data_IF_925172403606
#
_entry.id   IF_925172403606
#
_cell.length_a   1.000
_cell.length_b   1.000
_cell.length_c   1.000
_cell.angle_alpha   90.00
_cell.angle_beta   90.00
_cell.angle_gamma   90.00
#
_symmetry.space_group_name_H-M   'P 1'
#
loop_
_entity.id
_entity.type
_entity.pdbx_description
1 polymer ?
#
# COMPACT_ATOMS: atom_id res chain seq x y z
N UNK A 1 -7.58 16.74 33.87
CA UNK A 1 -6.41 17.06 32.60
C UNK A 1 -5.99 15.13 31.74
N UNK A 2 -6.96 15.53 30.90
CA UNK A 2 -6.16 14.01 29.73
C UNK A 2 -4.88 13.72 29.77
N UNK A 3 -4.05 12.61 30.53
CA UNK A 3 -3.03 12.60 29.87
C UNK A 3 -2.20 12.01 28.69
N UNK A 4 -2.44 12.65 27.81
CA UNK A 4 -2.32 12.58 26.23
C UNK A 4 -0.76 12.03 26.16
N UNK A 5 -0.41 10.99 25.33
CA UNK A 5 0.70 10.77 25.23
C UNK A 5 1.28 11.06 23.46
N UNK A 6 2.40 10.94 23.08
CA UNK A 6 3.16 10.86 21.96
C UNK A 6 3.84 9.88 21.46
N UNK A 7 4.20 9.15 20.33
CA UNK A 7 5.38 8.19 20.20
C UNK A 7 5.38 7.90 19.05
N UNK A 8 6.62 7.53 18.82
CA UNK A 8 6.92 7.19 17.04
C UNK A 8 6.46 5.76 17.40
N UNK A 9 6.20 5.20 15.64
CA UNK A 9 5.96 3.83 15.59
C UNK A 9 6.78 3.37 14.15
N UNK A 10 7.59 2.78 14.27
CA UNK A 10 8.61 2.23 13.67
C UNK A 10 8.21 1.65 12.48
N UNK A 11 8.46 1.64 10.87
CA UNK A 11 7.87 0.89 9.79
C UNK A 11 9.52 -0.09 9.84
N UNK A 12 9.34 -0.95 10.37
CA UNK A 12 10.25 -1.91 10.16
C UNK A 12 11.32 -2.37 8.81
N UNK A 13 12.40 -1.96 8.49
CA UNK A 13 12.53 -2.79 7.06
C UNK A 13 11.71 -3.44 6.63
N UNK A 14 11.97 -4.04 5.37
CA UNK A 14 11.13 -5.19 4.59
C UNK A 14 11.18 -6.28 5.58
N UNK A 15 10.31 -6.88 6.19
CA UNK A 15 9.94 -8.21 6.51
C UNK A 15 9.78 -9.20 5.74
N UNK A 16 10.55 -10.31 5.42
CA UNK A 16 9.65 -11.23 4.52
C UNK A 16 8.87 -11.71 5.39
N UNK A 17 7.54 -11.74 4.18
CA UNK A 17 6.14 -12.23 4.48
C UNK A 17 6.02 -14.03 4.91
N UNK A 18 5.71 -14.20 5.87
CA UNK A 18 5.25 -15.68 6.03
C UNK A 18 4.37 -16.36 5.02
N UNK A 19 5.38 -17.07 4.29
CA UNK A 19 4.35 -17.86 3.45
C UNK A 19 3.42 -18.76 4.06
N UNK A 20 2.48 -18.61 4.21
CA UNK A 20 1.22 -19.48 4.28
C UNK A 20 1.37 -20.33 3.43
N UNK A 21 1.60 -21.72 4.38
CA UNK A 21 2.21 -22.69 3.36
C UNK A 21 0.51 -23.79 2.82
N UNK A 22 1.06 -24.35 2.11
CA UNK A 22 0.30 -25.18 1.47
C UNK A 22 -1.45 -25.86 1.32
N UNK A 23 -1.88 -24.93 2.86
CA UNK A 23 -2.95 -25.52 3.65
C UNK A 23 -3.38 -24.66 4.81
N UNK A 24 -3.06 -23.33 4.38
CA UNK A 24 -3.72 -22.23 4.96
C UNK A 24 -5.22 -21.96 4.72
N UNK A 25 -5.81 -22.64 5.68
CA UNK A 25 -6.99 -22.74 5.82
C UNK A 25 -6.90 -21.20 7.04
N UNK A 26 -7.70 -20.67 6.93
CA UNK A 26 -7.89 -18.83 7.78
C UNK A 26 -9.34 -18.84 7.27
N UNK A 27 -10.23 -19.31 8.25
CA UNK A 27 -11.55 -19.64 8.08
C UNK A 27 -12.37 -18.35 8.36
N UNK A 28 -12.77 -17.35 8.45
CA UNK A 28 -13.84 -16.46 9.02
C UNK A 28 -14.85 -17.63 8.98
N UNK A 29 -14.96 -17.84 10.85
CA UNK A 29 -16.15 -18.34 11.08
C UNK A 29 -16.86 -17.37 10.87
N UNK A 30 -17.75 -17.95 10.12
CA UNK A 30 -19.21 -16.70 10.36
C UNK A 30 -20.32 -17.71 11.44
N UNK A 31 -20.75 -16.68 12.50
CA UNK A 31 -21.55 -17.68 13.55
C UNK A 31 -23.34 -17.32 12.68
N UNK A 32 -23.87 -18.20 11.56
CA UNK A 32 -25.13 -18.72 11.86
C UNK A 32 -25.53 -19.66 12.17
N UNK A 33 -26.05 -19.30 13.49
CA UNK A 33 -27.05 -20.44 13.98
C UNK A 33 -28.33 -20.06 13.46
N UNK A 34 -28.63 -20.57 12.83
CA UNK A 34 -30.37 -21.07 12.51
C UNK A 34 -30.73 -21.58 11.02
N UNK A 35 -30.32 -22.77 10.61
CA UNK A 35 -30.65 -23.44 9.53
C UNK A 35 -31.80 -24.97 10.04
N UNK A 36 -32.75 -24.16 10.38
CA UNK A 36 -34.17 -25.45 10.56
C UNK A 36 -35.25 -25.11 9.03
N UNK A 37 -35.22 -26.19 8.31
CA UNK A 37 -36.44 -26.38 7.38
C UNK A 37 -36.45 -25.39 6.16
N UNK A 38 -36.04 -25.36 4.80
CA UNK A 38 -37.08 -25.90 3.98
C UNK A 38 -36.40 -26.60 2.99
N UNK A 39 -37.30 -27.71 2.21
CA UNK A 39 -37.17 -28.30 1.20
C UNK A 39 -38.21 -27.60 -0.06
N UNK A 40 -37.23 -27.83 -1.24
CA UNK A 40 -38.42 -27.25 -2.06
C UNK A 40 -37.79 -26.76 -3.35
N UNK A 41 -37.22 -27.17 -5.11
CA UNK A 41 -37.33 -27.10 -5.89
C UNK A 41 -36.35 -26.86 -6.52
N UNK A 42 -35.90 -28.05 -7.72
CA UNK A 42 -34.98 -27.64 -8.93
C UNK A 42 -35.94 -26.83 -9.83
N UNK A 43 -35.58 -25.55 -10.08
CA UNK A 43 -35.53 -24.97 -11.43
C UNK A 43 -34.23 -24.72 -12.11
N UNK A 44 -34.12 -24.82 -13.30
CA UNK A 44 -32.92 -24.52 -14.23
C UNK A 44 -32.53 -23.29 -14.36
N UNK A 45 -31.14 -23.14 -13.93
CA UNK A 45 -30.57 -21.44 -14.13
C UNK A 45 -29.43 -21.72 -15.13
N UNK A 46 -29.57 -21.46 -16.54
CA UNK A 46 -28.27 -21.23 -17.75
C UNK A 46 -27.64 -20.40 -17.12
N UNK A 47 -25.97 -21.42 -16.44
CA UNK A 47 -25.07 -20.22 -16.87
C UNK A 47 -24.49 -19.96 -17.78
N UNK A 48 -24.41 -18.28 -17.46
CA UNK A 48 -23.64 -17.55 -19.06
C UNK A 48 -22.27 -17.92 -18.41
N UNK A 49 -21.48 -18.35 -19.38
CA UNK A 49 -20.14 -17.94 -19.29
C UNK A 49 -19.29 -17.04 -19.29
N UNK A 50 -19.19 -16.02 -18.35
CA UNK A 50 -18.33 -14.49 -18.83
C UNK A 50 -16.85 -14.75 -18.25
N UNK A 51 -16.17 -15.26 -19.70
CA UNK A 51 -14.72 -15.13 -19.93
C UNK A 51 -14.31 -13.56 -20.00
N UNK A 52 -14.19 -13.37 -19.01
CA UNK A 52 -13.56 -11.82 -18.44
C UNK A 52 -11.84 -12.06 -18.66
N UNK A 53 -11.12 -11.85 -19.56
CA UNK A 53 -9.65 -11.46 -19.54
C UNK A 53 -8.94 -11.23 -18.47
N UNK A 54 -8.37 -11.67 -17.71
CA UNK A 54 -7.54 -11.30 -16.00
C UNK A 54 -6.52 -11.41 -16.97
N UNK A 55 -5.70 -10.41 -17.73
CA UNK A 55 -4.35 -10.00 -18.26
C UNK A 55 -3.17 -10.47 -17.02
N UNK A 56 -2.81 -11.46 -16.84
CA UNK A 56 -1.27 -11.75 -16.03
C UNK A 56 -0.52 -11.51 -16.26
N UNK A 57 0.39 -10.32 -15.65
CA UNK A 57 1.98 -10.22 -16.74
C UNK A 57 2.83 -10.91 -16.33
N UNK A 58 2.63 -12.27 -16.12
CA UNK A 58 3.20 -13.46 -15.02
C UNK A 58 4.23 -14.03 -16.38
N UNK A 59 3.77 -14.20 -17.37
CA UNK A 59 3.87 -16.21 -18.17
C UNK A 59 5.56 -15.51 -19.21
N UNK A 60 5.50 -14.51 -19.22
CA UNK A 60 7.21 -14.25 -20.29
C UNK A 60 7.96 -13.81 -19.78
N UNK A 61 8.45 -13.62 -18.06
CA UNK A 61 9.64 -13.29 -17.77
C UNK A 61 10.57 -14.56 -17.75
N UNK A 62 10.55 -15.22 -17.56
CA UNK A 62 11.06 -16.72 -17.25
C UNK A 62 12.00 -17.31 -17.59
N UNK A 63 12.95 -16.05 -18.58
CA UNK A 63 14.24 -16.64 -19.50
C UNK A 63 15.37 -15.72 -19.10
N UNK A 64 15.31 -14.70 -18.01
CA UNK A 64 16.53 -14.19 -17.97
C UNK A 64 17.60 -15.03 -17.30
N UNK A 65 18.22 -15.47 -17.29
CA UNK A 65 19.53 -16.37 -17.02
C UNK A 65 20.89 -15.48 -16.04
N UNK A 66 20.63 -14.60 -14.80
CA UNK A 66 21.62 -14.26 -14.23
C UNK A 66 23.14 -14.99 -14.24
N UNK A 67 24.14 -14.90 -14.38
CA UNK A 67 25.16 -15.58 -13.91
C UNK A 67 26.08 -14.81 -12.13
N UNK A 68 25.80 -14.94 -11.60
CA UNK A 68 26.60 -14.76 -10.07
C UNK A 68 28.17 -15.05 -10.49
N UNK A 69 29.12 -13.77 -10.51
CA UNK A 69 29.93 -13.58 -9.83
C UNK A 69 31.73 -14.38 -9.90
N UNK A 70 32.72 -13.75 -10.54
CA UNK A 70 33.82 -13.84 -10.58
C UNK A 70 34.65 -12.19 -10.83
N UNK A 71 35.03 -11.50 -9.69
CA UNK A 71 35.62 -10.45 -9.17
C UNK A 71 36.61 -10.11 -10.65
N UNK A 72 36.30 -8.93 -10.89
CA UNK A 72 37.38 -7.97 -11.81
C UNK A 72 36.88 -6.28 -11.75
N UNK A 73 37.16 -5.84 -10.76
CA UNK A 73 36.11 -4.63 -10.39
C UNK A 73 36.45 -3.31 -10.90
N UNK A 74 37.01 -3.08 -12.13
CA UNK A 74 36.92 -1.94 -13.59
C UNK A 74 36.38 -1.90 -14.50
N UNK A 75 36.43 -2.77 -15.15
CA UNK A 75 35.56 -3.22 -16.15
C UNK A 75 33.87 -3.55 -15.74
N UNK A 76 33.35 -3.73 -14.43
CA UNK A 76 32.29 -4.80 -13.93
C UNK A 76 31.24 -2.76 -13.65
N UNK A 77 32.02 -1.76 -13.35
CA UNK A 77 31.01 -0.71 -13.49
C UNK A 77 30.34 -0.27 -14.31
N UNK A 78 31.23 -0.56 -16.46
CA UNK A 78 30.75 -0.04 -17.00
C UNK A 78 29.93 -0.92 -17.84
N UNK A 79 30.21 -2.38 -17.30
CA UNK A 79 29.30 -3.85 -18.06
C UNK A 79 27.90 -3.22 -17.35
N UNK A 80 27.95 -2.89 -15.91
CA UNK A 80 26.53 -3.08 -15.14
C UNK A 80 25.81 -1.65 -15.55
N UNK A 81 26.82 -0.96 -16.05
CA UNK A 81 25.72 0.78 -16.03
C UNK A 81 24.62 0.21 -16.97
N UNK A 82 25.76 -0.52 -18.17
CA UNK A 82 25.21 -1.18 -19.20
C UNK A 82 23.86 -1.75 -19.29
N UNK A 83 24.06 -2.49 -18.38
CA UNK A 83 22.87 -4.01 -18.82
C UNK A 83 21.86 -3.01 -18.46
N UNK A 84 21.88 -2.22 -16.95
CA UNK A 84 21.14 -1.66 -16.26
C UNK A 84 20.34 -0.82 -17.04
N UNK A 85 21.00 0.33 -18.03
CA UNK A 85 19.95 1.29 -19.34
C UNK A 85 19.66 0.36 -20.30
N UNK A 86 20.15 -1.16 -20.94
CA UNK A 86 19.46 -1.42 -21.67
C UNK A 86 17.85 -2.80 -21.12
N UNK A 87 17.93 -2.97 -20.07
CA UNK A 87 16.92 -3.60 -18.73
C UNK A 87 15.85 -2.37 -18.99
N UNK A 88 16.39 -1.17 -18.46
CA UNK A 88 15.50 0.12 -18.16
C UNK A 88 14.57 0.37 -19.51
N UNK A 89 15.38 0.69 -20.52
CA UNK A 89 14.89 0.87 -21.94
C UNK A 89 13.84 -0.40 -21.95
N UNK A 90 13.69 -1.42 -22.11
CA UNK A 90 13.25 -3.09 -22.90
C UNK A 90 11.76 -2.91 -21.77
N UNK A 91 12.36 -2.39 -20.21
CA UNK A 91 10.62 -2.42 -19.75
C UNK A 91 9.97 -1.32 -20.19
N UNK A 92 10.34 -0.49 -20.27
CA UNK A 92 9.91 1.03 -20.51
C UNK A 92 9.14 0.48 -21.75
N UNK A 93 9.58 0.20 -23.14
CA UNK A 93 9.09 0.05 -24.33
C UNK A 93 7.89 -1.17 -24.31
N UNK A 94 8.03 -2.01 -23.49
CA UNK A 94 7.57 -3.03 -23.10
C UNK A 94 6.21 -2.84 -22.28
N UNK A 95 6.24 -2.26 -21.19
CA UNK A 95 5.11 -1.37 -20.42
C UNK A 95 4.48 0.15 -21.35
N UNK A 96 5.14 0.39 -21.91
CA UNK A 96 4.39 1.61 -22.98
C UNK A 96 3.58 0.60 -24.26
N UNK A 97 4.33 -0.34 -24.60
CA UNK A 97 3.36 -1.37 -25.49
C UNK A 97 2.22 -2.06 -24.98
N UNK A 98 1.91 -2.45 -23.54
CA UNK A 98 0.58 -2.78 -22.86
C UNK A 98 -0.17 -1.52 -22.63
N UNK A 99 0.09 -0.81 -22.71
CA UNK A 99 -0.81 0.61 -22.14
C UNK A 99 -0.83 1.13 -23.11
N UNK A 100 -0.50 0.90 -24.84
CA UNK A 100 -1.13 1.15 -25.71
C UNK A 100 -2.43 1.03 -25.94
N UNK A 101 -3.28 0.17 -25.44
CA UNK A 101 -4.56 -0.53 -25.03
C UNK A 101 -5.29 0.32 -23.88
N UNK A 102 -4.30 0.77 -22.98
CA UNK A 102 -5.03 1.15 -21.61
C UNK A 102 -6.19 1.71 -21.73
N UNK A 103 -7.81 1.50 -22.06
CA UNK A 103 -8.72 2.09 -21.93
C UNK A 103 -9.47 3.21 -21.30
N UNK A 104 -8.65 3.94 -20.06
CA UNK A 104 -8.72 4.74 -19.71
C UNK A 104 -7.83 5.65 -19.34
N UNK A 105 -7.34 5.76 -20.81
CA UNK A 105 -6.18 6.85 -20.71
C UNK A 105 -6.60 8.20 -20.70
N UNK A 106 -7.64 8.68 -21.53
CA UNK A 106 -8.49 9.95 -21.34
C UNK A 106 -8.69 10.45 -19.96
N UNK A 107 -9.01 9.01 -19.67
CA UNK A 107 -9.86 9.36 -18.42
C UNK A 107 -9.33 9.77 -17.24
N UNK A 108 -7.84 8.76 -17.17
CA UNK A 108 -6.39 9.03 -16.36
C UNK A 108 -5.89 10.58 -16.55
N UNK A 109 -5.80 10.84 -17.75
CA UNK A 109 -5.19 12.51 -17.99
C UNK A 109 -6.77 13.36 -17.56
N UNK A 110 -7.90 13.51 -17.58
CA UNK A 110 -8.61 14.55 -16.93
C UNK A 110 -9.19 13.65 -16.13
N UNK A 111 -9.32 13.37 -15.03
CA UNK A 111 -9.86 12.47 -14.36
C UNK A 111 -11.16 13.14 -13.54
N UNK A 112 -10.95 14.44 -13.35
CA UNK A 112 -12.09 15.37 -12.80
C UNK A 112 -12.60 16.54 -13.94
N UNK A 113 -12.42 15.91 -15.39
CA UNK A 113 -13.67 16.72 -16.48
C UNK A 113 -15.06 16.20 -15.90
N UNK A 114 -15.87 17.48 -15.90
CA UNK A 114 -17.29 17.62 -16.01
C UNK A 114 -17.68 17.72 -14.34
N UNK A 115 -16.54 18.06 -13.58
CA UNK A 115 -17.17 18.56 -11.84
C UNK A 115 -17.45 17.74 -11.41
N UNK A 116 -17.69 16.32 -11.34
CA UNK A 116 -18.24 14.85 -10.54
C UNK A 116 -16.82 14.34 -10.66
N UNK A 117 -15.57 14.72 -10.24
CA UNK A 117 -14.38 14.31 -10.67
C UNK A 117 -13.95 13.01 -9.39
N UNK A 118 -12.91 11.81 -9.59
CA UNK A 118 -12.52 11.08 -8.97
C UNK A 118 -11.52 11.68 -8.06
N UNK A 119 -11.48 12.55 -7.35
CA UNK A 119 -10.41 13.57 -6.71
C UNK A 119 -8.81 13.01 -6.96
N UNK A 120 -8.42 12.95 -8.18
CA UNK A 120 -7.29 12.22 -8.58
C UNK A 120 -6.27 13.41 -9.27
N UNK A 121 -5.31 13.35 -9.08
CA UNK A 121 -4.60 14.03 -10.13
C UNK A 121 -4.55 13.46 -11.41
N UNK A 122 -3.80 14.48 -12.66
CA UNK A 122 -4.17 13.75 -13.67
C UNK A 122 -2.78 13.58 -14.34
N UNK A 123 -2.63 12.11 -14.97
CA UNK A 123 -1.63 11.43 -14.92
C UNK A 123 -1.45 11.12 -16.91
N UNK A 124 -0.34 12.04 -17.30
CA UNK A 124 0.16 11.93 -18.45
C UNK A 124 1.05 10.48 -18.38
N UNK A 125 0.47 9.33 -18.52
CA UNK A 125 1.42 7.95 -18.53
C UNK A 125 2.30 7.79 -19.34
N UNK A 126 2.65 8.44 -21.30
CA UNK A 126 3.20 8.05 -21.41
C UNK A 126 4.55 8.83 -21.31
N UNK A 127 4.32 10.29 -20.99
CA UNK A 127 4.78 11.55 -20.87
C UNK A 127 6.09 11.19 -19.83
N UNK A 128 4.98 10.36 -18.67
CA UNK A 128 6.14 9.90 -17.19
C UNK A 128 6.18 8.81 -17.27
N UNK A 129 6.32 7.45 -18.45
CA UNK A 129 7.11 6.80 -18.49
C UNK A 129 8.46 7.49 -19.52
N UNK A 130 8.21 8.19 -20.65
CA UNK A 130 9.47 9.06 -21.01
C UNK A 130 10.61 10.01 -19.84
N UNK A 131 10.15 10.32 -19.33
CA UNK A 131 10.96 11.13 -18.16
C UNK A 131 11.55 10.13 -17.21
N UNK A 132 10.62 8.53 -16.75
CA UNK A 132 11.29 7.72 -16.30
C UNK A 132 12.30 6.78 -17.04
N UNK A 133 12.33 6.96 -18.16
CA UNK A 133 13.33 6.36 -19.19
C UNK A 133 14.74 6.93 -19.15
N UNK A 134 14.47 8.47 -19.02
CA UNK A 134 15.33 9.16 -19.30
C UNK A 134 16.02 9.59 -17.73
N UNK A 135 15.38 9.41 -16.53
CA UNK A 135 16.26 9.84 -15.01
C UNK A 135 17.00 8.72 -14.80
N UNK A 136 17.94 9.17 -14.64
CA UNK A 136 19.19 7.89 -13.73
C UNK A 136 19.07 7.43 -12.49
N UNK A 137 19.07 6.33 -12.04
CA UNK A 137 18.60 5.61 -10.98
C UNK A 137 19.78 4.82 -10.80
N UNK A 138 19.86 5.05 -8.97
CA UNK A 138 21.10 4.22 -8.70
C UNK A 138 21.21 2.91 -8.49
N UNK A 139 19.88 2.30 -7.96
CA UNK A 139 19.35 0.90 -8.20
C UNK A 139 18.70 0.32 -9.16
N UNK A 140 18.32 -0.84 -9.55
CA UNK A 140 17.08 -1.30 -10.37
C UNK A 140 15.66 -1.46 -9.33
N UNK A 141 15.95 -1.24 -8.32
CA UNK A 141 14.68 -0.88 -7.13
C UNK A 141 13.59 -0.06 -7.40
N UNK A 142 14.45 1.26 -7.25
CA UNK A 142 14.07 2.66 -7.04
C UNK A 142 13.45 2.80 -9.02
N UNK A 143 14.53 2.30 -9.69
CA UNK A 143 13.74 2.40 -11.29
C UNK A 143 12.02 1.68 -11.59
N UNK A 144 12.31 0.18 -10.72
CA UNK A 144 11.00 -0.74 -10.62
C UNK A 144 9.76 0.22 -10.15
N UNK A 145 10.25 0.54 -8.97
CA UNK A 145 9.49 1.51 -7.44
C UNK A 145 8.48 2.50 -8.65
N UNK A 146 9.46 3.50 -9.52
CA UNK A 146 8.67 4.67 -10.31
C UNK A 146 7.81 4.15 -11.34
N UNK A 147 8.23 3.20 -11.72
CA UNK A 147 7.10 2.53 -12.65
C UNK A 147 5.86 1.73 -12.13
N UNK A 148 6.02 0.92 -10.75
CA UNK A 148 4.53 0.51 -10.00
C UNK A 148 4.17 1.61 -9.17
N UNK A 149 4.85 2.96 -8.90
CA UNK A 149 3.96 4.15 -8.55
C UNK A 149 3.25 4.75 -9.27
N UNK A 150 3.70 5.25 -10.54
CA UNK A 150 3.04 5.63 -11.94
C UNK A 150 1.45 4.68 -11.96
N UNK A 151 1.90 3.34 -12.15
CA UNK A 151 0.76 2.74 -12.63
C UNK A 151 -0.36 2.53 -11.26
N UNK A 152 -0.03 3.07 -10.09
CA UNK A 152 -1.05 3.11 -8.89
C UNK A 152 -1.35 4.67 -8.60
N UNK A 153 -0.87 5.26 -9.28
CA UNK A 153 -1.33 6.87 -9.24
C UNK A 153 -2.86 6.43 -10.41
N UNK A 154 -2.82 5.51 -11.40
CA UNK A 154 -3.75 5.23 -12.50
C UNK A 154 -5.09 5.19 -11.32
N UNK A 155 -5.31 4.81 -9.97
CA UNK A 155 -6.05 4.25 -9.30
C UNK A 155 -7.20 3.05 -9.79
N UNK A 156 -6.80 2.49 -10.57
CA UNK A 156 -7.14 1.31 -11.33
C UNK A 156 -6.63 -0.16 -10.66
N UNK A 157 -8.03 -1.20 -9.78
CA UNK A 157 -7.14 -1.91 -9.55
C UNK A 157 -6.58 -3.36 -10.90
N UNK A 158 -7.03 -2.98 -12.02
CA UNK A 158 -6.93 -3.86 -12.85
C UNK A 158 -5.19 -3.50 -13.79
N UNK A 159 -4.62 -2.20 -13.37
CA UNK A 159 -3.62 -1.89 -14.62
C UNK A 159 -2.48 -1.76 -13.00
N UNK A 160 -1.89 -2.49 -12.70
CA UNK A 160 -0.91 -2.34 -11.88
C UNK A 160 0.74 -2.94 -12.43
N UNK A 161 1.36 -2.69 -11.87
CA UNK A 161 3.09 -3.09 -12.38
C UNK A 161 3.65 -3.72 -11.23
N UNK A 162 3.75 -4.93 -10.65
CA UNK A 162 4.61 -5.89 -9.73
C UNK A 162 5.84 -5.72 -10.54
N UNK A 163 6.99 -5.03 -9.42
CA UNK A 163 8.48 -5.15 -9.28
C UNK A 163 9.13 -6.66 -9.50
N UNK A 164 10.02 -7.04 -10.10
CA UNK A 164 10.23 -8.58 -10.14
C UNK A 164 10.99 -8.42 -8.76
N UNK A 165 11.11 -9.76 -8.43
CA UNK A 165 11.82 -10.01 -6.87
C UNK A 165 11.96 -9.32 -5.74
N UNK A 166 10.43 -8.65 -5.38
CA UNK A 166 10.20 -7.68 -4.26
C UNK A 166 8.99 -8.21 -3.67
N UNK A 167 8.21 -9.51 -4.22
CA UNK A 167 7.47 -9.93 -3.65
C UNK A 167 7.10 -10.19 -2.04
N UNK A 168 8.00 -11.05 -1.45
CA UNK A 168 8.16 -11.38 -0.36
C UNK A 168 8.33 -10.43 0.76
N UNK A 169 7.84 -9.42 0.45
CA UNK A 169 8.19 -7.80 1.21
C UNK A 169 7.06 -7.38 1.89
N UNK A 170 7.12 -7.13 2.97
CA UNK A 170 6.19 -5.84 3.16
C UNK A 170 6.28 -4.75 4.44
N UNK A 171 6.43 -3.53 4.31
CA UNK A 171 6.23 -2.44 5.53
C UNK A 171 5.25 -2.59 6.14
N UNK A 172 5.63 -3.00 7.67
CA UNK A 172 4.36 -3.13 8.58
C UNK A 172 4.60 -2.56 10.05
N UNK A 173 3.26 -2.19 10.19
CA UNK A 173 3.23 -1.17 11.79
C UNK A 173 3.03 -2.06 12.38
N UNK A 174 3.76 -2.14 13.86
CA UNK A 174 3.23 -3.07 14.80
C UNK A 174 2.16 -3.44 15.21
N UNK A 175 1.35 -2.11 14.92
CA UNK A 175 -0.53 -2.49 15.62
C UNK A 175 -1.31 -2.15 13.90
N UNK A 176 -2.75 -2.26 13.98
CA UNK A 176 -3.61 -1.96 13.03
C UNK A 176 -4.16 -1.23 13.39
N UNK A 177 -4.84 -0.30 13.08
CA UNK A 177 -5.37 1.12 12.91
C UNK A 177 -7.19 0.73 12.61
N UNK A 178 -7.93 0.48 12.99
CA UNK A 178 -9.87 0.47 12.60
C UNK A 178 -10.05 1.97 12.82
N UNK A 179 -10.84 2.67 11.69
CA UNK A 179 -11.63 3.37 11.93
C UNK A 179 -13.03 3.11 12.47
N UNK A 180 -13.77 3.44 13.85
CA UNK A 180 -15.22 3.43 14.16
C UNK A 180 -15.74 5.02 13.72
N UNK A 181 -17.05 4.57 13.83
CA UNK A 181 -18.05 5.44 13.42
C UNK A 181 -18.90 5.93 15.00
N UNK A 182 -18.78 6.82 15.38
CA UNK A 182 -19.73 7.22 16.37
C UNK A 182 -21.60 7.97 16.83
N UNK A 183 -21.56 7.83 17.42
CA UNK A 183 -23.21 8.17 17.18
C UNK A 183 -23.33 9.36 16.64
N UNK A 184 -22.43 10.34 17.08
CA UNK A 184 -22.42 11.91 16.50
C UNK A 184 -22.32 12.20 15.58
N UNK A 185 -21.90 11.01 14.73
CA UNK A 185 -21.01 11.03 13.06
C UNK A 185 -19.41 11.44 13.28
N UNK A 186 -18.98 11.45 14.17
CA UNK A 186 -17.75 11.73 13.95
C UNK A 186 -17.09 9.91 14.01
N UNK A 187 -15.73 10.02 14.17
CA UNK A 187 -15.01 9.27 13.89
C UNK A 187 -13.96 9.17 14.73
N UNK A 188 -13.62 7.68 15.50
CA UNK A 188 -12.52 7.29 16.18
C UNK A 188 -11.74 6.15 15.67
N UNK A 189 -10.24 6.24 15.65
CA UNK A 189 -9.56 5.62 15.23
C UNK A 189 -9.03 4.75 16.82
N UNK A 190 -8.83 3.48 16.66
CA UNK A 190 -8.48 2.63 17.48
C UNK A 190 -7.36 1.39 16.87
N UNK A 191 -6.20 1.01 18.01
CA UNK A 191 -5.44 0.02 17.85
C UNK A 191 -6.43 -1.34 17.43
N UNK A 192 -6.65 -2.23 16.99
CA UNK A 192 -7.32 -3.30 16.86
C UNK A 192 -6.78 -4.44 17.04
N UNK A 193 -5.56 -4.59 16.74
CA UNK A 193 -4.58 -6.13 16.74
C UNK A 193 -3.10 -5.85 16.73
N UNK A 194 -2.44 -5.92 17.43
CA UNK A 194 -1.31 -6.07 17.11
C UNK A 194 -0.22 -7.40 16.18
N UNK A 195 0.55 -7.15 15.44
CA UNK A 195 1.28 -7.95 14.72
C UNK A 195 2.20 -8.50 15.13
N UNK A 196 2.63 -9.70 15.54
CA UNK A 196 3.34 -10.75 16.57
C UNK A 196 4.89 -10.23 16.47
N UNK A 197 5.39 -10.30 15.75
CA UNK A 197 6.53 -9.95 15.25
C UNK A 197 6.60 -8.83 14.90
N UNK A 198 6.60 -7.59 14.36
CA UNK A 198 6.86 -6.08 14.44
C UNK A 198 6.71 -5.28 15.80
N UNK A 199 5.49 -5.92 16.54
CA UNK A 199 4.91 -5.53 17.60
C UNK A 199 5.93 -5.67 18.99
N UNK A 200 6.66 -7.49 18.97
CA UNK A 200 7.72 -7.57 19.46
C UNK A 200 9.00 -7.21 19.73
N UNK A 201 9.16 -6.59 18.18
CA UNK A 201 10.48 -5.77 18.01
C UNK A 201 10.64 -4.42 18.31
N UNK A 202 9.10 -3.38 18.09
CA UNK A 202 8.74 -2.50 18.59
C UNK A 202 8.74 -1.91 20.26
N UNK A 203 8.06 -3.11 20.81
CA UNK A 203 8.65 -2.99 22.29
C UNK A 203 9.88 -3.46 22.70
N UNK A 204 11.10 -3.76 22.26
CA UNK A 204 12.17 -4.49 22.56
C UNK A 204 13.32 -2.68 22.43
N UNK A 205 12.64 -2.22 20.99
CA UNK A 205 13.02 -0.74 20.67
C UNK A 205 12.35 0.26 21.77
N UNK A 206 11.75 -0.32 22.76
CA UNK A 206 11.44 0.64 24.19
C UNK A 206 10.05 1.11 23.44
N UNK A 207 9.04 0.91 22.49
CA UNK A 207 8.06 1.19 22.68
C UNK A 207 6.92 1.26 23.53
N UNK A 208 5.72 2.02 23.10
CA UNK A 208 4.81 1.75 24.18
C UNK A 208 3.57 1.07 23.69
N UNK A 209 3.39 -0.38 24.46
CA UNK A 209 2.32 -0.95 24.60
C UNK A 209 1.28 -0.62 24.46
N UNK A 210 0.17 -0.34 23.10
CA UNK A 210 -1.07 0.11 23.53
C UNK A 210 -1.88 -1.02 23.55
N UNK A 211 -2.63 -0.81 24.76
CA UNK A 211 -3.94 -2.16 24.79
C UNK A 211 -4.87 -1.81 23.93
N UNK A 212 -5.62 -3.16 23.44
CA UNK A 212 -6.57 -3.22 22.49
C UNK A 212 -7.40 -1.80 23.04
N UNK A 213 -8.07 -1.50 21.45
CA UNK A 213 -8.92 -0.59 21.98
C UNK A 213 -8.28 0.81 22.35
N UNK A 214 -7.17 1.02 22.41
CA UNK A 214 -6.62 2.98 22.49
C UNK A 214 -6.67 3.60 21.41
N UNK A 215 -6.82 4.94 21.81
CA UNK A 215 -7.92 5.75 21.24
C UNK A 215 -6.52 6.41 20.31
N UNK A 216 -6.51 6.66 19.02
CA UNK A 216 -5.72 7.65 18.61
C UNK A 216 -6.23 8.79 17.65
N UNK A 217 -5.96 9.71 18.70
CA UNK A 217 -6.26 10.54 18.44
C UNK A 217 -5.85 11.71 17.00
N UNK A 218 -4.51 11.94 16.94
CA UNK A 218 -3.38 11.64 15.56
C UNK A 218 -2.41 11.19 15.20
N UNK A 219 -2.05 11.65 13.91
CA UNK A 219 -0.65 10.59 13.48
C UNK A 219 -0.36 11.74 12.51
N UNK A 220 1.14 12.25 12.69
CA UNK A 220 2.40 12.63 11.80
C UNK A 220 2.46 11.48 10.37
N UNK A 221 2.33 11.47 9.14
CA UNK A 221 2.87 10.70 8.88
C UNK A 221 4.23 11.03 8.05
N UNK A 222 4.71 11.91 8.59
CA UNK A 222 6.13 12.35 8.19
C UNK A 222 7.04 11.76 9.60
N UNK A 223 6.91 10.96 10.36
CA UNK A 223 7.41 10.63 11.79
C UNK A 223 7.89 11.59 12.57
N UNK A 224 7.55 12.91 12.30
CA UNK A 224 7.65 14.16 13.25
C UNK A 224 7.48 14.11 14.23
N UNK A 225 7.11 14.85 15.64
CA UNK A 225 6.37 14.81 17.11
C UNK A 225 5.12 15.83 16.36
N UNK A 226 4.19 15.45 17.03
CA UNK A 226 2.76 15.83 16.36
C UNK A 226 2.48 17.07 16.83
N UNK A 227 3.24 17.67 18.17
CA UNK A 227 3.13 19.24 18.22
C UNK A 227 4.87 19.86 18.12
N UNK A 228 4.67 20.85 17.45
CA UNK A 228 5.59 21.99 18.05
C UNK A 228 6.46 22.92 19.02
N UNK A 229 7.45 23.20 19.75
CA UNK A 229 7.71 23.52 20.62
C UNK A 229 6.73 24.98 21.16
N UNK A 230 5.70 25.37 20.45
CA UNK A 230 4.89 26.40 20.95
C UNK A 230 3.70 25.91 20.56
N UNK A 231 2.98 24.47 20.57
CA UNK A 231 2.05 23.63 21.14
C UNK A 231 0.79 23.64 19.85
N UNK A 232 1.86 24.12 18.03
CA UNK A 232 0.62 24.31 17.24
C UNK A 232 1.33 23.01 16.25
N UNK A 233 0.28 22.16 15.62
CA UNK A 233 0.49 21.14 14.94
C UNK A 233 1.64 21.37 13.89
N UNK A 234 2.60 20.50 14.20
CA UNK A 234 3.62 20.04 13.32
C UNK A 234 2.85 19.03 11.76
N UNK A 235 3.97 19.75 10.77
CA UNK A 235 3.59 19.50 9.31
C UNK A 235 3.59 18.03 9.12
N UNK A 236 2.60 17.75 8.41
CA UNK A 236 1.76 16.61 8.34
C UNK A 236 1.44 15.39 9.13
N UNK A 237 0.77 16.62 10.24
CA UNK A 237 0.48 16.51 11.32
C UNK A 237 -1.53 16.45 10.75
N UNK A 238 -2.33 15.26 11.47
CA UNK A 238 -3.56 15.47 11.31
C UNK A 238 -4.24 14.47 12.40
N UNK A 239 -5.82 14.72 12.24
CA UNK A 239 -7.06 14.05 13.04
C UNK A 239 -6.63 12.43 12.58
N UNK A 240 -6.30 11.58 13.02
CA UNK A 240 -6.03 10.17 12.99
C UNK A 240 -7.12 9.60 11.85
N UNK A 241 -8.15 9.59 11.74
CA UNK A 241 -8.93 9.15 10.50
C UNK A 241 -8.84 10.03 9.13
N UNK A 242 -8.33 11.40 9.42
CA UNK A 242 -7.65 12.18 8.04
C UNK A 242 -6.11 11.82 7.62
N UNK A 243 -5.42 11.62 8.49
CA UNK A 243 -4.32 10.77 8.57
C UNK A 243 -4.42 9.93 7.39
N UNK A 244 -5.20 8.58 7.71
CA UNK A 244 -5.50 7.61 7.04
C UNK A 244 -5.87 7.99 5.99
N UNK A 245 -7.26 8.82 5.63
CA UNK A 245 -7.64 9.06 4.26
C UNK A 245 -6.54 9.45 3.43
N UNK A 246 -5.92 10.26 4.04
CA UNK A 246 -4.60 11.46 3.00
C UNK A 246 -3.91 10.37 2.99
N UNK A 247 -3.38 9.51 3.23
CA UNK A 247 -2.30 8.15 3.38
C UNK A 247 -3.02 7.42 1.86
N UNK A 248 -4.90 6.99 2.36
CA UNK A 248 -5.50 6.12 1.40
C UNK A 248 -5.42 6.79 0.14
N UNK A 249 -5.65 8.21 0.20
CA UNK A 249 -5.78 9.02 -1.31
C UNK A 249 -4.19 8.77 -1.84
N UNK A 250 -3.27 9.15 -1.71
CA UNK A 250 -1.67 8.68 -2.08
C UNK A 250 -1.66 7.85 -2.08
N UNK A 251 -1.82 6.39 -1.61
CA UNK A 251 -1.03 5.10 -1.61
C UNK A 251 -1.80 3.94 -2.09
N UNK A 252 -3.16 4.13 -1.91
CA UNK A 252 -4.01 2.78 -2.48
C UNK A 252 -4.49 2.85 -3.60
N UNK A 253 -4.14 2.29 -4.50
CA UNK A 253 -3.88 2.13 -5.96
C UNK A 253 -5.46 1.37 -6.54
N UNK A 254 -6.15 0.45 -5.81
CA UNK A 254 -7.20 -0.31 -6.19
C UNK A 254 -8.42 0.30 -6.22
N UNK A 255 -8.74 1.76 -6.57
CA UNK A 255 -9.99 2.00 -6.71
C UNK A 255 -10.00 3.49 -6.81
N UNK A 256 -10.51 4.21 -7.67
CA UNK A 256 -10.85 5.37 -7.94
C UNK A 256 -11.47 6.24 -6.82
N UNK A 257 -12.48 5.42 -6.10
CA UNK A 257 -13.22 6.74 -5.21
C UNK A 257 -12.66 6.31 -3.89
N UNK A 258 -12.27 7.65 -3.86
CA UNK A 258 -11.34 7.95 -1.94
C UNK A 258 -12.36 7.44 -0.67
N UNK A 259 -13.75 7.20 -0.49
CA UNK A 259 -14.26 6.65 -0.04
C UNK A 259 -13.78 4.77 0.10
N UNK A 260 -13.62 4.40 -0.75
CA UNK A 260 -13.15 2.99 -1.47
C UNK A 260 -12.07 3.04 -0.89
N UNK A 261 -11.00 3.69 -1.56
CA UNK A 261 -9.28 3.84 -0.57
C UNK A 261 -9.30 3.63 0.70
N UNK A 262 -9.79 4.85 1.46
CA UNK A 262 -10.34 4.59 2.88
C UNK A 262 -10.45 3.69 3.50
N UNK A 263 -11.80 3.07 2.98
CA UNK A 263 -12.04 1.68 3.43
C UNK A 263 -11.02 0.79 3.14
N UNK A 264 -9.87 0.12 1.87
CA UNK A 264 -8.87 -0.60 1.95
C UNK A 264 -7.92 0.15 2.84
N UNK A 265 -7.52 1.46 3.22
CA UNK A 265 -6.46 1.35 4.28
C UNK A 265 -6.78 1.03 5.75
N UNK A 266 -8.37 1.51 6.18
CA UNK A 266 -8.76 1.35 7.30
C UNK A 266 -9.04 -0.68 7.71
N UNK A 267 -9.03 -1.31 6.30
CA UNK A 267 -9.16 -3.30 6.49
C UNK A 267 -7.73 -3.24 6.74
N UNK A 268 -6.57 -2.75 6.71
CA UNK A 268 -5.34 -2.63 6.79
C UNK A 268 -3.81 -2.80 6.14
N UNK A 269 -4.47 -1.88 5.44
CA UNK A 269 -3.25 -1.76 4.01
C UNK A 269 -2.36 -0.43 4.40
N UNK A 270 -2.80 0.46 5.34
CA UNK A 270 -2.08 1.37 5.68
C UNK A 270 -1.55 0.95 7.19
N UNK A 271 -1.05 -0.25 7.56
CA UNK A 271 -0.51 -1.31 8.50
C UNK A 271 0.22 -2.12 7.78
N UNK A 272 -0.49 -2.50 6.80
CA UNK A 272 0.43 -3.56 6.49
C UNK A 272 0.59 -3.24 4.81
N UNK A 273 1.63 -3.40 4.27
CA UNK A 273 1.93 -2.89 2.75
C UNK A 273 2.70 -3.81 2.33
N UNK A 274 2.02 -4.30 1.45
CA UNK A 274 3.11 -5.11 0.12
C UNK A 274 3.89 -4.61 -0.50
N UNK A 275 5.11 -4.60 -0.18
CA UNK A 275 6.06 -3.84 -1.59
C UNK A 275 5.58 -4.24 -2.77
N UNK A 276 5.02 -5.12 -3.20
CA UNK A 276 4.78 -5.28 -4.40
C UNK A 276 3.57 -4.10 -4.90
N UNK A 277 2.97 -4.02 -4.15
CA UNK A 277 1.88 -2.69 -4.68
C UNK A 277 2.37 -1.31 -3.64
N UNK A 278 2.80 -1.11 -3.18
CA UNK A 278 3.25 0.22 -2.20
C UNK A 278 4.98 0.43 -2.39
N UNK A 279 4.89 2.10 -2.60
CA UNK A 279 6.57 2.28 -2.67
C UNK A 279 7.05 2.21 -1.23
N UNK A 280 8.05 2.10 -1.16
CA UNK A 280 8.92 2.49 0.65
C UNK A 280 8.83 3.52 1.01
N UNK A 281 8.03 3.74 2.22
CA UNK A 281 8.09 4.63 3.08
C UNK A 281 9.44 5.39 2.89
N UNK A 282 8.55 6.82 2.72
CA UNK A 282 9.84 7.91 2.54
C UNK A 282 10.25 8.53 4.02
N UNK A 283 9.65 8.16 5.21
CA UNK A 283 9.85 7.85 6.63
C UNK A 283 10.08 6.87 6.86
N UNK A 284 11.20 6.79 8.14
CA UNK A 284 10.98 4.84 8.90
C UNK A 284 9.83 5.01 10.01
N UNK A 285 9.21 5.70 10.06
CA UNK A 285 8.05 6.41 11.43
C UNK A 285 7.10 6.81 10.98
N UNK A 286 6.11 6.50 11.79
CA UNK A 286 4.73 7.87 11.83
C UNK A 286 4.45 7.85 13.31
N UNK A 287 4.34 9.33 13.59
CA UNK A 287 4.15 9.29 14.89
C UNK A 287 2.99 9.31 15.65
N UNK A 288 2.11 9.27 16.84
CA UNK A 288 0.41 9.05 16.90
C UNK A 288 0.53 9.75 18.33
N UNK A 289 -0.81 10.47 18.37
CA UNK A 289 -0.92 11.23 19.84
C UNK A 289 -2.14 9.94 19.94
N UNK A 290 -2.13 9.57 21.34
CA UNK A 290 -3.03 8.21 21.84
C UNK A 290 -3.68 9.41 23.18
N UNK A 291 -5.03 8.31 23.42
CA UNK A 291 -5.63 8.60 24.59
C UNK A 291 -5.37 7.12 25.50
N UNK A 292 -4.71 7.52 26.77
CA UNK A 292 -4.81 6.34 27.48
C UNK A 292 -6.11 5.89 28.35
N UNK A 293 -5.90 4.60 28.33
CA UNK A 293 -7.48 4.11 28.72
C UNK A 293 -7.92 4.45 30.34
N UNK A 294 -6.83 5.00 30.80
CA UNK A 294 -6.52 5.50 32.00
C UNK A 294 -6.89 6.66 32.65
N UNK A 295 -6.41 7.45 31.82
CA UNK A 295 -6.59 8.79 31.89
C UNK A 295 -5.29 9.78 33.19
N UNK A 296 -4.51 8.60 33.80
CA UNK A 296 -3.39 9.53 33.92
C UNK A 296 -2.23 9.08 33.16
#
# INVERSE_FOLDING_TARGET
MSDNGSVGLFLPLPVESLDSDEKGNVWFKDEEDNKDKFKGNDEDIDTLEEDSPTFRLLDKLQDIYIPICKEEKEQEITQFEKYSSQEFASTINLVKAYLNSYTFKDTALYPNASGSGYDQPSIDIFDSLDEIGQTSFNNTFDFYERIMVLLNDLKDAHTYFIPPCIRKFSYVLPYFFNIYSNPDLSQSVKIHIAFSSPYQKYLQDRGVDFRYDTEILRINLKGKPIYKQNNELNDGSYLAAEAIARWADEEVCAARSSITRLNFAASGEFSYRYTAYYPHPEYENITVEYKSPNGT
#
